data_IF_881820321044
#
_entry.id   IF_881820321044
#
_cell.length_a   1.000
_cell.length_b   1.000
_cell.length_c   1.000
_cell.angle_alpha   90.00
_cell.angle_beta   90.00
_cell.angle_gamma   90.00
#
_symmetry.space_group_name_H-M   'P 1'
#
loop_
_entity.id
_entity.type
_entity.pdbx_description
1 polymer ?
#
# COMPACT_ATOMS: atom_id res chain seq x y z
N UNK A 1 9.70 37.52 -8.53
CA UNK A 1 10.60 36.44 -8.28
C UNK A 1 9.85 36.26 -6.46
N UNK A 2 9.14 35.41 -6.51
CA UNK A 2 8.46 34.68 -5.05
C UNK A 2 9.19 33.83 -4.82
N UNK A 3 9.40 33.90 -3.44
CA UNK A 3 10.56 32.69 -3.10
C UNK A 3 9.45 31.69 -2.06
N UNK A 4 10.04 30.64 -2.86
CA UNK A 4 9.22 29.06 -2.33
C UNK A 4 9.68 29.09 -0.75
N UNK A 5 8.98 29.53 -0.28
CA UNK A 5 9.38 28.66 1.42
C UNK A 5 9.40 26.85 1.13
N UNK A 6 10.12 26.56 1.62
CA UNK A 6 10.10 25.02 1.62
C UNK A 6 9.69 24.55 2.58
N UNK A 7 8.49 23.66 2.49
CA UNK A 7 7.20 23.00 3.42
C UNK A 7 8.12 22.26 4.30
N UNK A 8 7.93 22.78 5.93
CA UNK A 8 8.73 22.07 6.96
C UNK A 8 8.44 20.35 6.82
N UNK A 9 9.60 19.34 7.53
CA UNK A 9 9.67 18.21 6.74
C UNK A 9 9.09 17.41 8.06
N UNK A 10 7.85 17.24 7.99
CA UNK A 10 6.87 16.53 9.08
C UNK A 10 7.01 15.11 9.27
N UNK A 11 7.75 14.57 8.76
CA UNK A 11 8.25 13.30 9.04
C UNK A 11 8.39 12.46 10.31
N UNK A 12 8.79 13.27 10.86
CA UNK A 12 8.93 12.58 12.19
C UNK A 12 7.89 12.44 13.17
N UNK A 13 6.83 13.10 13.12
CA UNK A 13 5.55 13.12 14.10
C UNK A 13 4.77 12.29 12.87
N UNK A 14 4.80 12.03 11.97
CA UNK A 14 3.92 10.82 11.05
C UNK A 14 4.70 9.50 11.71
N UNK A 15 5.56 9.25 11.51
CA UNK A 15 6.27 8.22 12.14
C UNK A 15 5.96 8.05 13.94
N UNK A 16 6.19 9.29 14.45
CA UNK A 16 5.80 8.30 16.14
C UNK A 16 4.61 8.68 16.09
N UNK A 17 3.43 9.17 15.09
CA UNK A 17 1.79 8.81 15.63
C UNK A 17 1.51 7.62 14.74
N UNK A 18 2.04 7.08 13.88
CA UNK A 18 1.97 5.71 13.00
C UNK A 18 2.77 4.26 14.22
N UNK A 19 3.95 4.73 14.81
CA UNK A 19 4.39 4.38 15.91
C UNK A 19 3.65 3.95 16.88
N UNK A 20 3.06 4.87 17.30
CA UNK A 20 1.72 5.16 18.50
C UNK A 20 0.55 4.54 18.32
N UNK A 21 0.38 4.36 17.12
CA UNK A 21 -0.88 3.37 16.74
C UNK A 21 -0.66 2.31 16.97
N UNK A 22 0.38 1.89 17.13
CA UNK A 22 1.16 0.62 16.76
C UNK A 22 0.84 -0.37 18.08
N UNK A 23 0.81 0.15 19.16
CA UNK A 23 0.93 0.01 20.80
C UNK A 23 -0.91 -0.58 20.81
N UNK A 24 -1.22 -1.66 20.81
CA UNK A 24 -2.58 -2.28 21.31
C UNK A 24 -3.93 -1.72 20.53
N UNK A 25 -3.32 -2.64 19.03
CA UNK A 25 -4.82 -3.38 18.81
C UNK A 25 -5.22 -4.15 18.79
N UNK A 26 -6.13 -4.63 20.58
CA UNK A 26 -6.46 -5.63 20.63
C UNK A 26 -7.81 -5.81 19.38
N UNK A 27 -7.71 -6.62 18.88
CA UNK A 27 -8.70 -7.19 17.67
C UNK A 27 -9.52 -8.21 18.21
N UNK A 28 -10.49 -8.59 18.46
CA UNK A 28 -10.73 -10.15 18.97
C UNK A 28 -10.77 -10.85 17.70
N UNK A 29 -10.22 -12.12 18.08
CA UNK A 29 -9.56 -13.24 17.34
C UNK A 29 -10.38 -12.70 15.80
N UNK A 30 -11.79 -13.24 15.96
CA UNK A 30 -12.47 -12.79 14.99
C UNK A 30 -12.37 -11.99 14.05
N UNK A 31 -12.55 -10.65 14.33
CA UNK A 31 -12.73 -9.45 13.78
C UNK A 31 -11.19 -8.99 12.75
N UNK A 32 -9.54 -9.07 13.47
CA UNK A 32 -9.01 -8.93 12.95
C UNK A 32 -8.63 -10.50 11.68
N UNK A 33 -9.17 -10.96 12.17
CA UNK A 33 -9.45 -12.36 10.94
C UNK A 33 -9.82 -12.42 9.34
N UNK A 34 -11.56 -11.63 9.98
CA UNK A 34 -12.18 -10.76 8.60
C UNK A 34 -11.39 -9.87 8.06
N UNK A 35 -10.76 -8.68 8.75
CA UNK A 35 -10.11 -7.83 8.41
C UNK A 35 -8.84 -7.78 7.19
N UNK A 36 -8.00 -8.81 7.62
CA UNK A 36 -7.38 -9.62 7.13
C UNK A 36 -7.27 -10.23 5.41
N UNK A 37 -8.55 -10.91 5.75
CA UNK A 37 -9.05 -11.87 4.43
C UNK A 37 -9.76 -10.64 3.22
N UNK A 38 -10.70 -9.85 3.84
CA UNK A 38 -10.84 -8.43 3.25
C UNK A 38 -9.89 -8.12 2.58
N UNK A 39 -8.83 -7.08 3.18
CA UNK A 39 -7.37 -6.69 2.35
C UNK A 39 -6.82 -8.01 1.30
N UNK A 40 -6.94 -9.59 1.24
CA UNK A 40 -6.09 -10.19 0.40
C UNK A 40 -7.36 -10.20 -0.97
N UNK A 41 -8.36 -10.02 -0.18
CA UNK A 41 -9.82 -10.60 -1.54
C UNK A 41 -9.64 -9.09 -2.18
N UNK A 42 -9.44 -8.08 -1.87
CA UNK A 42 -9.17 -6.88 -2.30
C UNK A 42 -8.14 -6.45 -3.31
N UNK A 43 -6.49 -7.18 -2.50
CA UNK A 43 -5.44 -7.56 -3.63
C UNK A 43 -5.38 -8.15 -4.95
N UNK A 44 -5.99 -9.31 -4.55
CA UNK A 44 -6.01 -9.57 -6.06
C UNK A 44 -6.84 -9.36 -7.03
N UNK A 45 -8.82 -8.51 -6.23
CA UNK A 45 -9.49 -7.91 -7.33
C UNK A 45 -8.88 -6.27 -7.93
N UNK A 46 -7.92 -6.11 -7.44
CA UNK A 46 -6.88 -4.60 -7.11
C UNK A 46 -5.92 -5.02 -8.17
N UNK A 47 -5.65 -5.97 -8.36
CA UNK A 47 -4.20 -6.52 -9.46
C UNK A 47 -5.29 -6.82 -10.68
N UNK A 48 -6.01 -7.45 -10.73
CA UNK A 48 -6.75 -7.88 -12.03
C UNK A 48 -7.25 -6.37 -12.82
N UNK A 49 -7.86 -6.12 -12.14
CA UNK A 49 -8.69 -4.66 -12.67
C UNK A 49 -7.31 -3.61 -13.10
N UNK A 50 -6.08 -3.53 -12.68
CA UNK A 50 -5.08 -2.58 -12.52
C UNK A 50 -4.88 -2.97 -14.36
N UNK A 51 -4.09 -4.29 -14.52
CA UNK A 51 -3.86 -4.74 -15.43
C UNK A 51 -4.43 -4.06 -17.03
N UNK A 52 -5.40 -4.20 -17.34
CA UNK A 52 -5.85 -3.45 -18.24
C UNK A 52 -4.97 -2.04 -18.74
N UNK A 53 -5.38 -1.34 -17.00
CA UNK A 53 -4.60 -0.03 -17.45
C UNK A 53 -3.11 0.19 -17.50
N UNK A 54 -2.48 -0.87 -16.96
CA UNK A 54 -1.03 -1.10 -16.85
C UNK A 54 -0.47 -1.17 -18.41
N UNK A 55 -1.34 -1.93 -19.11
CA UNK A 55 -0.67 -2.60 -20.87
C UNK A 55 -1.08 -1.31 -21.44
N UNK A 56 -1.98 -0.73 -21.06
CA UNK A 56 -2.57 1.22 -21.90
C UNK A 56 -0.85 1.66 -21.59
N UNK A 57 -0.08 1.58 -20.69
CA UNK A 57 0.79 2.20 -20.27
C UNK A 57 0.48 3.95 -19.18
N UNK A 58 1.68 4.13 -18.46
CA UNK A 58 1.64 5.41 -18.01
C UNK A 58 0.33 5.66 -17.23
N UNK A 59 0.43 4.11 -16.47
CA UNK A 59 -0.54 4.02 -15.08
C UNK A 59 0.24 4.36 -13.77
N UNK A 60 -0.33 4.90 -12.87
CA UNK A 60 -0.68 5.19 -11.16
C UNK A 60 -1.39 4.80 -10.66
N UNK A 61 -1.06 3.51 -9.83
CA UNK A 61 -2.09 3.35 -9.10
C UNK A 61 -1.56 3.74 -7.58
N UNK A 62 -2.47 4.49 -6.93
CA UNK A 62 -2.33 4.41 -5.67
C UNK A 62 -3.54 3.59 -4.11
N UNK A 63 -2.56 3.05 -3.54
CA UNK A 63 -2.85 2.07 -2.33
C UNK A 63 -2.76 2.44 -1.61
N UNK A 64 -3.64 1.88 -0.16
CA UNK A 64 -2.54 1.88 1.30
C UNK A 64 -1.84 1.09 2.01
N UNK A 65 -1.09 1.12 2.71
CA UNK A 65 0.03 0.68 3.03
C UNK A 65 -0.29 -1.08 3.13
N UNK A 66 -1.42 -1.22 3.64
CA UNK A 66 -1.41 -2.69 3.83
C UNK A 66 -2.05 -3.51 2.74
N UNK A 67 -1.75 -3.28 1.78
CA UNK A 67 -1.87 -3.87 0.30
C UNK A 67 -0.37 -4.48 -0.56
N UNK A 68 0.38 -3.51 -0.08
CA UNK A 68 1.97 -3.93 -0.83
C UNK A 68 2.53 -5.21 -0.28
N UNK A 69 2.86 -5.16 0.92
CA UNK A 69 3.47 -6.42 2.03
C UNK A 69 2.59 -7.71 2.08
N UNK A 70 3.41 -8.62 2.54
CA UNK A 70 3.28 -9.92 2.44
C UNK A 70 2.98 -10.51 1.42
N UNK A 71 3.16 -11.86 1.43
CA UNK A 71 2.72 -13.24 0.80
C UNK A 71 1.60 -12.50 -0.57
N UNK A 72 0.32 -12.47 0.29
CA UNK A 72 -0.33 -12.18 -0.93
C UNK A 72 -0.76 -10.32 -1.33
N UNK A 73 0.51 -9.89 -0.92
CA UNK A 73 0.27 -8.05 -1.01
C UNK A 73 0.62 -8.19 -2.97
N UNK A 74 -0.09 -7.03 -2.80
CA UNK A 74 0.14 -6.55 -4.42
C UNK A 74 1.51 -7.00 -5.34
N UNK A 75 2.29 -6.65 -4.64
CA UNK A 75 3.91 -6.40 -4.81
C UNK A 75 3.86 -8.19 -5.30
N UNK A 76 3.86 -9.00 -4.57
CA UNK A 76 4.04 -10.30 -4.80
C UNK A 76 3.02 -11.02 -5.97
N UNK A 77 1.82 -10.30 -6.31
CA UNK A 77 1.21 -10.87 -7.01
C UNK A 77 1.35 -10.81 -8.44
N UNK A 78 1.90 -9.24 -8.50
CA UNK A 78 2.34 -8.40 -9.84
C UNK A 78 3.64 -9.66 -10.80
N UNK A 79 4.37 -9.65 -9.43
CA UNK A 79 5.87 -10.70 -9.79
C UNK A 79 5.52 -12.09 -10.50
N UNK A 80 3.94 -12.55 -9.54
CA UNK A 80 3.75 -13.99 -10.13
C UNK A 80 2.86 -14.09 -11.10
N UNK A 81 2.80 -12.88 -11.77
CA UNK A 81 1.95 -12.45 -13.06
C UNK A 81 3.00 -12.05 -14.02
N UNK A 82 4.21 -12.57 -13.75
CA UNK A 82 5.01 -11.89 -14.44
C UNK A 82 5.51 -10.35 -15.08
N UNK A 83 5.16 -9.44 -13.26
CA UNK A 83 5.71 -8.44 -13.87
C UNK A 83 6.97 -8.30 -13.34
N UNK A 84 7.86 -7.03 -14.15
CA UNK A 84 9.09 -6.70 -13.74
C UNK A 84 9.23 -5.74 -12.50
N UNK A 85 9.10 -5.43 -11.39
CA UNK A 85 9.23 -4.36 -10.17
C UNK A 85 10.69 -3.78 -10.08
N UNK A 86 10.32 -2.59 -10.67
CA UNK A 86 11.48 -1.68 -10.04
C UNK A 86 11.41 -0.74 -8.71
N UNK A 87 12.19 -0.18 -7.53
CA UNK A 87 11.57 0.50 -6.46
C UNK A 87 12.15 1.99 -7.29
N UNK A 88 11.88 2.84 -7.27
CA UNK A 88 11.64 3.84 -8.14
C UNK A 88 12.05 5.18 -6.34
N UNK A 89 13.18 5.53 -6.89
CA UNK A 89 13.78 6.46 -5.42
C UNK A 89 13.84 8.27 -5.90
#
# INVERSE_FOLDING_TARGET
>A
MQNRKSAPRRTKKMLSDLLSGVETFHLEEDQGTQYFENVIRRNFRMVQNSESYIEKGRTFVAVGEAHLTGKDGMINIYKSKGFTLKRVF
#
